data_IF_865758589434
#
_entry.id   IF_865758589434
#
_cell.length_a   1.000
_cell.length_b   1.000
_cell.length_c   1.000
_cell.angle_alpha   90.00
_cell.angle_beta   90.00
_cell.angle_gamma   90.00
#
_symmetry.space_group_name_H-M   'P 1'
#
loop_
_entity.id
_entity.type
_entity.pdbx_description
1 polymer ?
#
# COMPACT_ATOMS: atom_id res chain seq x y z
N UNK A 1 -74.23 -39.81 -16.46
CA UNK A 1 -72.77 -38.59 -16.79
C UNK A 1 -72.84 -37.65 -15.84
N UNK A 2 -72.22 -37.16 -15.52
CA UNK A 2 -71.06 -37.23 -14.65
C UNK A 2 -71.36 -36.76 -12.66
N UNK A 3 -71.34 -37.25 -11.97
CA UNK A 3 -69.93 -36.07 -11.24
C UNK A 3 -69.54 -37.48 -10.00
N UNK A 4 -67.67 -36.71 -10.76
CA UNK A 4 -66.58 -37.72 -9.77
C UNK A 4 -66.58 -36.81 -8.97
N UNK A 5 -66.95 -37.22 -7.53
CA UNK A 5 -66.27 -35.88 -6.46
C UNK A 5 -64.74 -35.71 -6.02
N UNK A 6 -63.81 -35.04 -6.65
CA UNK A 6 -62.67 -34.72 -6.27
C UNK A 6 -62.36 -35.50 -4.39
N UNK A 7 -61.21 -35.65 -4.28
CA UNK A 7 -61.43 -35.90 -2.86
C UNK A 7 -60.24 -34.61 -2.23
N UNK A 8 -60.95 -34.18 -1.93
CA UNK A 8 -60.29 -32.82 -1.06
C UNK A 8 -58.87 -33.60 -0.15
N UNK A 9 -58.03 -32.73 -1.29
CA UNK A 9 -56.46 -32.79 -0.65
C UNK A 9 -56.50 -31.53 0.59
N UNK A 10 -56.30 -32.56 2.05
CA UNK A 10 -56.67 -31.79 3.13
C UNK A 10 -54.84 -31.04 2.99
N UNK A 11 -55.02 -29.65 2.77
CA UNK A 11 -53.48 -28.97 3.55
C UNK A 11 -53.05 -29.39 4.40
N UNK A 12 -51.79 -30.13 3.90
CA UNK A 12 -50.81 -30.64 5.28
C UNK A 12 -50.50 -29.43 6.19
N UNK A 13 -51.31 -29.14 7.12
CA UNK A 13 -50.40 -27.64 8.03
C UNK A 13 -49.10 -27.80 8.59
N UNK A 14 -48.61 -29.10 8.49
CA UNK A 14 -46.76 -29.08 8.17
C UNK A 14 -46.44 -28.49 6.63
N UNK A 15 -46.66 -28.08 5.85
CA UNK A 15 -46.33 -27.02 4.76
C UNK A 15 -46.06 -25.62 5.03
N UNK A 16 -46.21 -25.29 6.03
CA UNK A 16 -46.40 -23.55 5.91
C UNK A 16 -45.12 -23.26 6.51
N UNK A 17 -44.02 -22.73 5.20
CA UNK A 17 -42.67 -22.57 5.94
C UNK A 17 -42.59 -21.57 7.20
N UNK A 18 -42.14 -22.44 7.29
CA UNK A 18 -41.42 -21.67 8.75
C UNK A 18 -40.88 -20.17 8.51
N UNK A 19 -41.72 -18.93 9.46
CA UNK A 19 -41.03 -18.17 8.79
C UNK A 19 -39.26 -17.49 9.45
N UNK A 20 -38.73 -17.19 8.50
CA UNK A 20 -37.22 -17.26 8.49
C UNK A 20 -36.95 -16.57 9.85
N UNK A 21 -36.68 -17.32 11.00
CA UNK A 21 -36.18 -16.36 12.29
C UNK A 21 -35.19 -15.66 12.04
N UNK A 22 -35.64 -14.00 11.46
CA UNK A 22 -34.67 -13.38 11.59
C UNK A 22 -33.72 -13.15 13.27
N UNK A 23 -32.61 -12.96 13.33
CA UNK A 23 -31.95 -12.98 15.08
C UNK A 23 -32.28 -11.06 15.18
N UNK A 24 -32.67 -11.47 16.38
CA UNK A 24 -32.81 -9.97 17.18
C UNK A 24 -32.13 -8.88 16.49
N UNK A 25 -32.78 -7.64 16.25
CA UNK A 25 -31.46 -6.43 16.00
C UNK A 25 -30.91 -5.62 16.99
N UNK A 26 -29.69 -6.04 16.36
CA UNK A 26 -28.73 -5.29 17.53
C UNK A 26 -27.33 -6.50 18.10
N UNK A 27 -27.54 -8.00 17.71
CA UNK A 27 -27.10 -9.14 18.18
C UNK A 27 -25.98 -9.14 17.10
N UNK A 28 -24.52 -9.08 17.55
CA UNK A 28 -23.89 -9.53 16.43
C UNK A 28 -23.75 -10.74 16.22
N UNK A 29 -24.41 -10.82 14.84
CA UNK A 29 -24.02 -12.31 14.28
C UNK A 29 -23.20 -12.91 13.87
N UNK A 30 -21.66 -12.49 14.16
CA UNK A 30 -20.99 -12.87 13.78
C UNK A 30 -20.28 -12.33 14.82
N UNK A 31 -19.38 -13.93 15.39
CA UNK A 31 -18.96 -13.55 16.72
C UNK A 31 -17.17 -14.06 16.42
N UNK A 32 -17.09 -13.61 15.13
CA UNK A 32 -15.32 -13.99 14.70
C UNK A 32 -14.81 -13.28 13.66
N UNK A 33 -14.52 -13.10 12.75
CA UNK A 33 -13.80 -12.48 11.67
C UNK A 33 -14.84 -12.37 10.45
N UNK A 34 -15.19 -10.88 9.99
CA UNK A 34 -16.16 -10.80 8.84
C UNK A 34 -15.64 -10.85 7.46
N UNK A 35 -15.37 -11.95 7.16
CA UNK A 35 -14.66 -12.12 5.69
C UNK A 35 -15.27 -11.38 4.89
N UNK A 36 -16.76 -11.58 4.88
CA UNK A 36 -17.87 -11.29 3.72
C UNK A 36 -17.59 -9.02 4.08
N UNK A 37 -17.48 -8.62 5.45
CA UNK A 37 -17.30 -7.53 5.63
C UNK A 37 -16.25 -7.02 5.27
N UNK A 38 -15.10 -7.34 5.16
CA UNK A 38 -13.70 -7.35 5.02
C UNK A 38 -13.68 -7.12 3.42
N UNK A 39 -13.91 -7.94 2.91
CA UNK A 39 -13.81 -8.40 0.99
C UNK A 39 -14.79 -7.00 0.63
N UNK A 40 -16.15 -7.25 0.89
CA UNK A 40 -16.83 -5.85 0.62
C UNK A 40 -16.00 -4.48 0.87
N UNK A 41 -15.25 -4.09 1.97
CA UNK A 41 -14.87 -3.02 2.48
C UNK A 41 -13.59 -3.01 1.70
N UNK A 42 -12.73 -4.13 1.06
CA UNK A 42 -11.55 -4.01 0.41
C UNK A 42 -11.91 -4.03 -1.28
N UNK A 43 -13.17 -4.59 -1.29
CA UNK A 43 -13.72 -4.38 -2.84
C UNK A 43 -14.10 -2.78 -3.00
N UNK A 44 -14.65 -2.30 -2.38
CA UNK A 44 -14.74 -0.64 -2.38
C UNK A 44 -13.60 -0.01 -2.54
N UNK A 45 -13.10 -0.07 -2.03
CA UNK A 45 -12.00 0.85 -1.84
C UNK A 45 -10.94 0.61 -3.41
N UNK A 46 -10.88 -0.65 -3.64
CA UNK A 46 -10.17 -1.17 -5.21
C UNK A 46 -10.66 -0.67 -5.89
N UNK A 47 -12.36 -0.01 -5.99
CA UNK A 47 -13.10 0.26 -7.02
C UNK A 47 -12.93 1.38 -7.25
N UNK A 48 -13.03 2.40 -6.04
CA UNK A 48 -12.67 3.52 -5.04
C UNK A 48 -11.84 4.69 -6.58
N UNK A 49 -10.20 3.75 -6.39
CA UNK A 49 -8.99 4.50 -6.92
C UNK A 49 -9.50 3.52 -8.39
N UNK A 50 -9.94 2.47 -8.81
CA UNK A 50 -9.94 2.32 -10.19
C UNK A 50 -10.77 3.04 -11.11
N UNK A 51 -11.99 3.36 -10.29
CA UNK A 51 -12.70 4.58 -11.17
C UNK A 51 -12.00 5.62 -11.62
N UNK A 52 -10.65 6.39 -10.77
CA UNK A 52 -9.62 7.04 -11.16
C UNK A 52 -8.87 6.94 -11.71
N UNK A 53 -8.41 5.59 -12.36
CA UNK A 53 -7.11 5.17 -12.62
C UNK A 53 -5.81 6.00 -13.29
N UNK A 54 -6.92 6.93 -14.55
CA UNK A 54 -5.88 8.21 -14.80
C UNK A 54 -5.19 8.68 -13.90
N UNK A 55 -5.64 9.20 -12.78
CA UNK A 55 -5.03 10.15 -11.56
C UNK A 55 -4.67 9.16 -10.76
N UNK A 56 -4.76 8.32 -10.66
CA UNK A 56 -4.39 7.40 -9.37
C UNK A 56 -3.43 6.33 -9.45
N UNK A 57 -2.75 5.87 -11.31
CA UNK A 57 -1.75 5.08 -11.84
C UNK A 57 -1.44 5.76 -12.51
N UNK A 58 -1.74 6.61 -13.65
CA UNK A 58 -1.14 6.98 -14.82
C UNK A 58 -0.21 8.39 -14.87
N UNK A 59 -0.97 9.22 -13.51
CA UNK A 59 -0.24 10.52 -13.33
C UNK A 59 0.85 10.30 -12.76
N UNK A 60 1.06 9.58 -11.46
CA UNK A 60 1.85 9.46 -10.79
C UNK A 60 3.28 8.54 -12.10
N UNK A 61 2.89 7.56 -12.47
CA UNK A 61 3.48 6.37 -13.18
C UNK A 61 4.37 7.72 -14.59
N UNK A 62 3.93 8.40 -15.46
CA UNK A 62 4.26 9.37 -15.76
C UNK A 62 4.94 10.55 -15.37
N UNK A 63 4.96 11.11 -14.38
CA UNK A 63 6.07 11.97 -13.26
C UNK A 63 6.95 11.29 -12.67
N UNK A 64 6.99 10.28 -12.41
CA UNK A 64 8.27 9.13 -12.03
C UNK A 64 9.40 8.64 -13.27
N UNK A 65 8.51 9.06 -14.98
CA UNK A 65 8.98 8.50 -15.74
C UNK A 65 9.60 9.88 -15.99
N UNK A 66 9.21 11.21 -15.82
CA UNK A 66 9.98 12.07 -16.49
C UNK A 66 11.34 12.49 -15.22
N UNK A 67 10.82 11.91 -14.07
CA UNK A 67 12.09 12.10 -13.05
C UNK A 67 13.28 11.20 -13.85
N UNK A 68 13.19 9.65 -14.28
CA UNK A 68 14.02 9.25 -15.34
C UNK A 68 14.41 10.06 -15.95
N UNK A 69 13.82 10.78 -16.92
CA UNK A 69 14.28 11.30 -17.98
C UNK A 69 14.73 12.50 -17.88
N UNK A 70 15.13 13.19 -16.55
CA UNK A 70 15.46 15.02 -16.23
C UNK A 70 16.62 14.29 -15.96
N UNK A 71 16.86 13.33 -14.84
CA UNK A 71 17.78 12.61 -14.09
C UNK A 71 19.01 11.82 -14.94
N UNK A 72 18.28 11.07 -16.20
CA UNK A 72 19.50 10.42 -17.18
C UNK A 72 19.77 11.50 -18.10
N UNK A 73 19.12 12.75 -18.76
CA UNK A 73 19.71 14.04 -19.10
C UNK A 73 20.35 14.85 -18.25
N UNK A 74 20.25 14.87 -17.14
CA UNK A 74 21.50 15.63 -15.59
C UNK A 74 22.68 15.24 -16.33
N UNK A 75 22.87 14.17 -15.99
CA UNK A 75 24.04 13.01 -15.33
C UNK A 75 24.54 12.41 -16.79
N UNK A 76 23.36 12.31 -18.23
CA UNK A 76 24.43 11.80 -19.80
C UNK A 76 25.00 12.51 -20.23
N UNK A 77 25.33 13.96 -19.89
CA UNK A 77 26.64 14.46 -20.29
C UNK A 77 27.61 13.84 -20.67
N UNK A 78 28.00 12.77 -19.13
CA UNK A 78 28.82 11.99 -19.49
C UNK A 78 28.91 10.55 -19.21
N UNK A 79 29.13 9.81 -19.58
CA UNK A 79 28.75 7.62 -19.43
C UNK A 79 28.72 7.76 -17.93
N UNK A 80 28.70 7.97 -17.16
CA UNK A 80 29.03 8.16 -15.90
C UNK A 80 28.59 6.44 -14.99
N UNK A 81 28.82 5.57 -15.05
CA UNK A 81 28.37 4.03 -14.75
C UNK A 81 28.40 4.46 -13.14
N UNK A 82 27.57 4.12 -12.57
CA UNK A 82 27.19 3.85 -11.15
C UNK A 82 26.99 2.33 -10.78
N UNK A 83 27.88 1.71 -9.92
CA UNK A 83 28.21 0.32 -9.20
C UNK A 83 28.31 -0.27 -10.72
N UNK A 84 28.60 0.27 -11.71
CA UNK A 84 29.05 -0.95 -13.01
C UNK A 84 27.94 -0.89 -13.92
N UNK A 85 26.99 -0.27 -14.04
CA UNK A 85 25.79 -0.25 -14.78
C UNK A 85 25.61 1.37 -15.16
N UNK A 86 24.64 1.18 -16.12
CA UNK A 86 24.08 2.14 -16.97
C UNK A 86 23.40 3.19 -15.32
N UNK A 87 23.55 4.56 -15.39
CA UNK A 87 22.92 5.28 -14.34
C UNK A 87 21.43 4.98 -14.69
N UNK A 88 20.78 5.13 -15.74
CA UNK A 88 19.20 4.75 -15.67
C UNK A 88 18.78 3.35 -15.33
N UNK A 89 19.38 2.33 -15.74
CA UNK A 89 19.32 1.28 -15.12
C UNK A 89 19.68 0.90 -13.71
N UNK A 90 20.36 1.70 -12.74
CA UNK A 90 20.53 1.90 -11.27
C UNK A 90 19.41 2.70 -10.77
N UNK A 91 18.88 3.84 -11.45
CA UNK A 91 17.73 4.44 -10.88
C UNK A 91 16.86 3.87 -10.80
N UNK A 92 16.43 3.33 -12.13
CA UNK A 92 14.95 2.18 -12.34
C UNK A 92 14.32 2.16 -11.25
N UNK A 93 15.26 0.83 -10.83
CA UNK A 93 14.42 0.28 -9.20
C UNK A 93 14.07 1.16 -8.14
N UNK A 94 14.58 1.79 -7.72
CA UNK A 94 14.31 3.15 -7.07
C UNK A 94 13.11 3.84 -7.21
N UNK A 95 13.40 4.09 -8.44
CA UNK A 95 12.49 5.10 -8.73
C UNK A 95 11.17 4.42 -8.74
N UNK A 96 10.94 3.24 -9.08
CA UNK A 96 9.53 2.43 -8.78
C UNK A 96 9.35 2.20 -7.45
N UNK A 97 10.16 1.95 -6.58
CA UNK A 97 9.74 1.93 -4.82
C UNK A 97 9.50 3.01 -4.21
N UNK A 98 10.30 4.25 -4.97
CA UNK A 98 9.85 5.49 -4.27
C UNK A 98 8.33 5.72 -4.99
N UNK A 99 7.94 5.25 -5.86
CA UNK A 99 6.69 5.59 -6.44
C UNK A 99 5.46 4.64 -6.21
N UNK A 100 5.49 3.39 -5.42
CA UNK A 100 5.03 2.21 -4.68
C UNK A 100 4.80 2.62 -3.58
N UNK A 101 5.91 3.15 -2.78
CA UNK A 101 5.31 3.48 -1.26
C UNK A 101 4.76 4.92 -1.14
N UNK A 102 5.00 6.03 -2.33
CA UNK A 102 4.65 7.54 -2.14
C UNK A 102 2.88 7.00 -2.70
N UNK A 103 2.39 6.22 -3.74
CA UNK A 103 1.33 6.01 -3.84
C UNK A 103 0.14 5.06 -2.50
N UNK A 104 0.84 3.95 -2.17
CA UNK A 104 0.50 3.54 -0.80
C UNK A 104 -0.02 4.48 0.56
N UNK A 105 0.99 5.55 0.82
CA UNK A 105 0.51 6.40 1.71
C UNK A 105 -0.59 7.33 1.30
N UNK A 106 -0.41 7.74 -0.26
CA UNK A 106 -1.05 8.38 -0.65
C UNK A 106 -2.75 7.76 -0.89
N UNK A 107 -2.97 6.62 -1.07
CA UNK A 107 -4.28 6.17 -0.98
C UNK A 107 -4.73 5.96 0.45
N UNK A 108 -3.96 5.37 1.14
CA UNK A 108 -4.56 4.88 2.24
C UNK A 108 -4.89 6.41 3.89
N UNK A 109 -4.01 7.21 3.80
CA UNK A 109 -4.33 8.37 4.07
C UNK A 109 -5.27 9.53 3.10
N UNK A 110 -5.80 9.28 2.01
CA UNK A 110 -6.65 9.81 1.31
C UNK A 110 -7.98 9.36 2.24
N UNK A 111 -8.01 7.69 1.56
CA UNK A 111 -8.91 7.46 1.96
C UNK A 111 -10.09 7.12 3.46
N UNK A 112 -9.06 7.47 4.24
CA UNK A 112 -9.89 7.39 5.50
C UNK A 112 -10.21 8.68 6.00
N UNK A 113 -9.08 9.74 5.49
CA UNK A 113 -9.21 11.19 5.71
C UNK A 113 -11.13 11.52 5.04
N UNK A 114 -10.79 11.23 3.89
CA UNK A 114 -11.69 11.64 3.27
C UNK A 114 -13.04 11.40 3.80
N UNK A 115 -13.10 9.97 4.38
CA UNK A 115 -14.20 9.35 4.91
C UNK A 115 -14.64 10.34 6.40
N UNK A 116 -13.73 10.59 7.17
CA UNK A 116 -14.40 11.49 8.30
C UNK A 116 -14.57 12.72 8.02
N UNK A 117 -13.95 13.57 6.65
CA UNK A 117 -14.44 14.67 6.36
C UNK A 117 -15.60 14.95 6.06
N UNK A 118 -16.08 14.53 5.13
CA UNK A 118 -17.32 13.76 4.60
C UNK A 118 -18.61 13.25 5.48
N UNK A 119 -17.97 12.69 6.54
CA UNK A 119 -19.02 12.54 7.86
C UNK A 119 -19.77 10.56 7.09
N UNK A 120 -19.21 10.42 6.31
CA UNK A 120 -19.65 8.82 5.67
C UNK A 120 -18.42 7.72 6.51
N UNK A 121 -17.98 8.31 7.46
CA UNK A 121 -16.91 7.53 8.53
C UNK A 121 -18.09 6.60 9.31
N UNK A 122 -19.24 7.12 9.17
CA UNK A 122 -20.44 6.37 9.89
C UNK A 122 -20.87 4.60 9.20
N UNK A 123 -20.39 5.24 8.03
CA UNK A 123 -20.77 4.00 6.89
C UNK A 123 -19.56 2.58 7.42
N UNK A 124 -18.33 3.20 7.78
CA UNK A 124 -17.19 2.25 7.98
C UNK A 124 -17.62 1.88 9.49
N UNK A 125 -18.28 2.53 10.48
CA UNK A 125 -18.98 1.82 11.51
C UNK A 125 -19.85 1.08 11.60
N UNK A 126 -21.17 1.30 10.76
CA UNK A 126 -22.57 0.61 10.71
C UNK A 126 -22.40 -1.27 10.56
N UNK A 127 -21.32 -1.45 9.24
CA UNK A 127 -21.18 -2.92 9.31
C UNK A 127 -20.32 -3.32 10.69
N UNK A 128 -20.39 -4.76 11.21
CA UNK A 128 -19.97 -5.38 12.50
C UNK A 128 -18.65 -5.80 12.01
N UNK A 129 -18.17 -4.80 11.68
CA UNK A 129 -16.41 -5.02 11.63
C UNK A 129 -15.56 -4.43 12.59
N UNK A 130 -14.47 -5.53 12.40
CA UNK A 130 -13.45 -5.60 13.64
C UNK A 130 -11.99 -3.96 13.46
N UNK A 131 -11.79 -3.43 13.89
CA UNK A 131 -10.87 -2.70 14.10
C UNK A 131 -9.82 -2.84 13.02
N UNK A 132 -9.52 -4.40 13.77
CA UNK A 132 -8.03 -5.11 12.31
C UNK A 132 -8.74 -5.26 11.21
N UNK A 133 -10.01 -5.71 10.57
CA UNK A 133 -10.69 -5.93 8.99
C UNK A 133 -11.05 -4.38 8.68
N UNK A 134 -10.95 -3.68 9.59
CA UNK A 134 -10.83 -2.11 8.71
C UNK A 134 -9.56 -1.61 8.40
N UNK A 135 -8.53 -1.82 9.12
CA UNK A 135 -6.73 -2.16 8.53
C UNK A 135 -6.67 -2.82 7.45
N UNK A 136 -6.82 -3.85 8.13
CA UNK A 136 -6.58 -4.64 6.58
C UNK A 136 -7.15 -4.51 5.30
N UNK A 137 -8.56 -4.09 5.35
CA UNK A 137 -9.04 -3.70 4.14
C UNK A 137 -8.46 -2.28 3.39
N UNK A 138 -7.70 -1.71 4.33
CA UNK A 138 -7.60 -0.02 4.03
C UNK A 138 -6.16 -0.24 3.61
N UNK A 139 -5.15 -0.82 4.22
CA UNK A 139 -3.70 -1.02 3.88
C UNK A 139 -3.63 -2.38 2.63
N UNK A 140 -4.71 -3.27 2.50
CA UNK A 140 -4.47 -4.51 1.25
C UNK A 140 -4.91 -3.59 0.48
N UNK A 141 -5.74 -2.49 0.06
CA UNK A 141 -6.31 -1.78 -0.91
C UNK A 141 -5.35 -0.67 -1.37
N UNK A 142 -4.74 -0.03 -0.71
CA UNK A 142 -3.15 0.91 -0.64
C UNK A 142 -2.26 -0.13 -1.26
N UNK A 143 -1.70 -1.63 -0.88
CA UNK A 143 -0.83 -2.03 -1.15
C UNK A 143 -1.44 -2.33 -3.17
N UNK A 144 -2.36 -2.73 -3.29
CA UNK A 144 -2.87 -3.17 -4.51
C UNK A 144 -2.59 -2.03 -4.89
N UNK A 145 -3.29 -0.76 -4.46
CA UNK A 145 -2.81 0.00 -6.01
C UNK A 145 -1.31 0.18 -5.97
N UNK A 146 -0.36 0.28 -4.91
CA UNK A 146 0.89 0.41 -4.98
C UNK A 146 1.45 -0.53 -5.81
N UNK A 147 1.24 -1.85 -5.81
CA UNK A 147 1.56 -2.81 -6.93
C UNK A 147 1.41 -2.44 -8.11
N UNK A 148 -0.30 -2.24 -8.33
CA UNK A 148 -0.45 -1.69 -9.88
C UNK A 148 0.60 -1.05 -10.75
N UNK A 149 0.41 0.34 -9.45
CA UNK A 149 1.61 1.58 -10.21
C UNK A 149 3.39 1.06 -10.34
N UNK A 150 3.81 -0.08 -9.26
CA UNK A 150 5.11 -0.21 -9.70
C UNK A 150 5.03 -1.35 -10.75
N UNK A 151 4.02 -2.41 -10.85
CA UNK A 151 3.73 -2.61 -12.40
C UNK A 151 4.36 -1.67 -13.62
N UNK A 152 2.91 -1.06 -13.65
CA UNK A 152 2.84 0.18 -14.65
C UNK A 152 4.19 0.91 -14.80
N UNK A 153 4.56 1.28 -14.23
CA UNK A 153 6.16 1.79 -13.98
C UNK A 153 7.19 0.41 -14.30
N UNK A 154 7.49 -0.07 -13.83
CA UNK A 154 8.08 -1.46 -14.94
C UNK A 154 7.78 -2.29 -16.26
N UNK A 155 6.60 -1.86 -16.30
CA UNK A 155 6.47 -1.86 -17.74
C UNK A 155 6.92 -0.57 -18.75
N UNK A 156 6.86 0.53 -18.07
CA UNK A 156 7.22 1.86 -18.94
C UNK A 156 8.47 1.75 -19.04
N UNK A 157 9.70 1.48 -17.37
CA UNK A 157 11.14 1.39 -17.76
C UNK A 157 11.56 0.15 -19.08
N UNK A 158 10.55 -0.74 -19.04
CA UNK A 158 11.23 -1.86 -20.11
C UNK A 158 11.11 -1.67 -21.30
N UNK A 159 10.55 -0.24 -21.19
CA UNK A 159 10.42 -0.27 -23.03
C UNK A 159 11.12 1.25 -23.46
N UNK A 160 11.69 1.70 -21.87
CA UNK A 160 12.75 2.79 -22.33
C UNK A 160 14.56 2.14 -23.09
N UNK A 161 14.78 2.88 -23.87
CA UNK A 161 16.11 2.23 -24.47
C UNK A 161 17.00 2.36 -23.26
N UNK A 162 18.00 1.43 -23.32
CA UNK A 162 19.25 1.23 -22.40
C UNK A 162 18.87 1.52 -21.09
N UNK A 163 17.91 0.55 -20.50
CA UNK A 163 17.45 -0.03 -18.77
C UNK A 163 17.35 -1.51 -19.41
N UNK A 164 18.15 -1.99 -18.57
CA UNK A 164 18.23 -3.45 -18.60
C UNK A 164 17.69 -4.13 -17.05
N UNK A 165 16.60 -4.43 -16.91
CA UNK A 165 15.79 -5.05 -15.62
C UNK A 165 15.94 -6.26 -15.84
N UNK A 166 17.47 -6.78 -15.62
CA UNK A 166 17.80 -8.13 -15.26
C UNK A 166 16.90 -8.25 -13.57
N UNK A 167 16.08 -9.43 -13.48
CA UNK A 167 16.34 -9.93 -11.98
C UNK A 167 17.09 -10.86 -11.78
N UNK A 168 17.22 -10.68 -10.86
CA UNK A 168 18.66 -11.30 -9.80
C UNK A 168 17.81 -12.46 -9.14
N UNK A 169 17.26 -11.55 -8.28
CA UNK A 169 16.33 -11.59 -6.97
C UNK A 169 15.21 -11.44 -6.82
N UNK A 170 14.37 -12.21 -7.38
CA UNK A 170 12.45 -12.14 -7.50
C UNK A 170 11.92 -12.08 -5.84
N UNK A 171 12.72 -12.78 -5.18
CA UNK A 171 12.14 -12.64 -3.58
C UNK A 171 12.41 -11.32 -2.93
N UNK A 172 13.28 -10.64 -3.44
CA UNK A 172 13.62 -9.30 -2.58
C UNK A 172 12.92 -8.20 -3.67
N UNK A 173 12.26 -8.33 -4.69
CA UNK A 173 11.52 -7.26 -5.83
C UNK A 173 9.85 -7.60 -4.77
N UNK A 174 10.18 -8.60 -4.73
CA UNK A 174 8.29 -8.82 -3.44
C UNK A 174 8.35 -8.04 -2.60
N UNK A 175 9.11 -8.90 -2.14
CA UNK A 175 9.47 -8.46 0.05
C UNK A 175 9.34 -7.33 0.29
N UNK A 176 10.56 -6.40 -0.61
CA UNK A 176 10.66 -4.82 -0.34
C UNK A 176 9.60 -4.20 -0.88
N UNK A 177 9.12 -4.53 -2.01
CA UNK A 177 7.76 -3.68 -3.22
C UNK A 177 6.92 -4.40 -1.94
N UNK A 178 6.41 -5.39 -1.04
CA UNK A 178 4.88 -5.46 -0.16
C UNK A 178 5.41 -4.55 0.72
N UNK A 179 6.36 -4.58 1.52
CA UNK A 179 7.04 -4.43 3.14
C UNK A 179 6.93 -3.08 3.11
N UNK A 180 7.61 -2.31 2.30
CA UNK A 180 7.67 -0.81 1.58
C UNK A 180 6.27 -0.34 1.39
N UNK A 181 5.44 -0.85 0.33
CA UNK A 181 3.85 -0.45 0.40
C UNK A 181 3.46 -0.43 1.67
N UNK A 182 3.08 -1.93 2.46
CA UNK A 182 2.92 -1.97 3.90
C UNK A 182 3.18 -0.70 4.66
N UNK A 183 4.55 -0.50 5.06
CA UNK A 183 4.85 0.57 5.52
C UNK A 183 4.32 2.05 5.36
N UNK A 184 4.42 2.46 4.31
CA UNK A 184 3.60 3.81 3.83
C UNK A 184 2.39 3.67 4.27
N UNK A 185 1.02 2.13 3.55
CA UNK A 185 0.28 2.01 3.92
C UNK A 185 -0.42 2.41 5.30
N UNK A 186 0.74 1.64 6.10
CA UNK A 186 0.36 2.00 7.63
C UNK A 186 0.29 3.23 8.31
N UNK A 187 1.59 4.00 7.89
CA UNK A 187 1.85 5.27 8.11
C UNK A 187 0.95 6.41 7.60
N UNK A 188 0.43 5.92 6.30
CA UNK A 188 -1.22 6.60 5.22
C UNK A 188 -2.27 6.53 7.13
N UNK A 189 -2.66 5.46 6.96
CA UNK A 189 -3.79 4.97 7.80
C UNK A 189 -3.59 5.77 8.98
N UNK A 190 -2.12 5.76 9.91
CA UNK A 190 -2.35 6.48 11.19
C UNK A 190 -2.33 7.90 11.04
N UNK A 191 -1.63 8.64 9.88
CA UNK A 191 -1.53 9.75 9.54
C UNK A 191 -2.95 10.41 9.72
N UNK A 192 -4.02 9.82 8.78
CA UNK A 192 -5.17 10.14 8.29
C UNK A 192 -6.44 9.99 9.86
N UNK A 193 -6.05 9.15 10.77
CA UNK A 193 -6.77 9.01 12.07
C UNK A 193 -6.12 10.01 12.73
N UNK A 194 -5.11 11.01 13.00
CA UNK A 194 -4.74 11.59 13.39
C UNK A 194 -4.84 12.76 13.16
N UNK A 195 -5.23 13.26 11.62
CA UNK A 195 -5.52 14.27 10.57
C UNK A 195 -6.99 14.91 10.69
N UNK A 196 -7.19 16.15 10.87
CA UNK A 196 -8.51 16.71 10.89
C UNK A 196 -9.26 16.93 9.63
N UNK A 197 -8.05 17.52 8.95
CA UNK A 197 -7.77 18.67 7.81
C UNK A 197 -7.30 17.96 6.78
N UNK A 198 -7.42 18.09 5.14
CA UNK A 198 -6.16 18.06 4.19
C UNK A 198 -4.95 18.56 4.50
N UNK A 199 -5.06 19.62 4.86
CA UNK A 199 -3.86 20.47 5.15
C UNK A 199 -2.87 19.58 6.15
N UNK A 200 -3.21 19.20 6.97
CA UNK A 200 -2.76 18.27 7.99
C UNK A 200 -2.18 16.84 7.18
N UNK A 201 -2.41 16.00 6.00
CA UNK A 201 -2.33 14.93 5.54
C UNK A 201 -1.30 15.43 4.65
N UNK A 202 -1.04 16.98 4.06
CA UNK A 202 -0.72 16.97 2.93
C UNK A 202 0.84 17.61 3.79
N UNK A 203 1.01 18.21 5.01
CA UNK A 203 1.72 18.37 5.74
C UNK A 203 2.88 17.14 6.52
N UNK A 204 2.20 16.42 6.40
CA UNK A 204 3.27 15.01 6.95
C UNK A 204 3.44 14.98 5.28
N UNK A 205 2.94 14.48 3.97
CA UNK A 205 3.56 14.26 2.93
C UNK A 205 4.92 15.37 2.80
N UNK A 206 4.47 16.34 2.82
CA UNK A 206 5.61 17.53 2.36
C UNK A 206 7.07 18.23 3.07
N UNK A 207 6.38 17.42 4.45
CA UNK A 207 7.65 17.72 5.38
C UNK A 207 8.11 16.24 5.87
N UNK A 208 7.21 15.00 6.30
CA UNK A 208 7.88 13.94 6.27
C UNK A 208 8.36 12.96 5.54
N UNK A 209 7.35 12.67 4.44
CA UNK A 209 7.48 11.60 3.34
C UNK A 209 8.47 11.86 2.36
N UNK A 210 8.10 13.49 1.85
CA UNK A 210 9.33 14.08 0.81
C UNK A 210 10.59 14.03 0.75
N UNK A 211 11.19 14.29 2.28
CA UNK A 211 12.09 14.57 2.38
C UNK A 211 12.77 13.06 2.93
N UNK A 212 12.30 12.15 3.29
CA UNK A 212 12.71 11.19 3.87
C UNK A 212 13.20 10.31 2.47
N UNK A 213 12.27 10.74 1.36
CA UNK A 213 12.00 9.72 0.22
C UNK A 213 12.97 9.97 -0.98
N UNK A 214 13.67 11.46 -0.50
CA UNK A 214 14.55 12.09 -1.30
C UNK A 214 15.68 11.56 -0.92
N UNK A 215 16.11 11.36 1.07
CA UNK A 215 16.98 10.94 1.91
C UNK A 215 17.87 9.52 1.39
N UNK A 216 16.62 8.85 0.59
CA UNK A 216 16.64 7.31 0.91
C UNK A 216 18.01 6.02 -0.58
N UNK A 217 18.88 7.28 -1.00
CA UNK A 217 19.90 6.79 -1.78
C UNK A 217 18.51 5.99 -3.07
N UNK A 218 17.71 7.02 -3.80
CA UNK A 218 17.03 6.56 -4.72
C UNK A 218 17.75 7.35 -6.16
N UNK A 219 18.53 8.52 -6.11
CA UNK A 219 19.36 8.71 -7.11
C UNK A 219 20.46 8.51 -6.97
N UNK A 220 21.51 8.34 -5.95
CA UNK A 220 22.24 8.38 -5.57
C UNK A 220 23.06 6.89 -4.40
N UNK A 221 24.49 6.29 -4.44
CA UNK A 221 24.74 5.47 -3.77
C UNK A 221 25.18 6.13 -2.31
N UNK A 222 25.21 5.71 -1.03
CA UNK A 222 24.93 6.52 -0.16
C UNK A 222 26.37 6.87 1.00
N UNK A 223 27.38 5.55 -0.07
CA UNK A 223 28.95 6.20 0.27
C UNK A 223 29.26 7.71 -0.44
N UNK A 224 28.88 8.07 -1.25
CA UNK A 224 29.37 9.19 -1.97
C UNK A 224 28.67 10.76 -1.16
N UNK A 225 27.61 10.47 -0.45
CA UNK A 225 27.43 11.16 0.83
C UNK A 225 28.22 11.76 1.71
N UNK A 226 28.07 13.14 2.28
CA UNK A 226 28.89 13.81 3.53
C UNK A 226 28.40 12.86 4.84
N UNK A 227 29.51 12.40 6.18
CA UNK A 227 29.27 11.71 6.75
C UNK A 227 28.01 12.13 7.63
N UNK A 228 27.80 13.10 7.73
CA UNK A 228 26.60 13.49 8.36
C UNK A 228 24.96 13.08 7.76
N UNK A 229 25.31 13.12 6.11
CA UNK A 229 23.60 12.51 5.81
C UNK A 229 23.98 11.00 5.30
N UNK A 230 25.56 10.34 5.02
CA UNK A 230 25.05 9.23 5.82
C UNK A 230 24.53 8.70 6.75
N UNK A 231 24.94 9.18 8.10
CA UNK A 231 24.13 8.65 9.48
C UNK A 231 22.85 8.96 9.25
N UNK A 232 21.94 9.68 8.73
CA UNK A 232 20.82 10.06 8.34
C UNK A 232 19.84 9.69 7.42
N UNK A 233 20.88 8.89 6.62
CA UNK A 233 20.39 7.90 5.43
C UNK A 233 20.01 6.54 6.12
N UNK A 234 21.55 6.03 6.84
CA UNK A 234 21.17 4.81 7.42
C UNK A 234 20.03 4.79 8.55
N UNK A 235 19.74 5.57 9.34
CA UNK A 235 18.56 5.74 9.93
C UNK A 235 17.30 5.55 9.39
N UNK A 236 16.85 5.75 7.87
CA UNK A 236 15.96 5.96 7.41
C UNK A 236 15.38 4.88 7.19
N UNK A 237 13.92 4.49 7.24
CA UNK A 237 13.94 2.78 6.58
C UNK A 237 13.08 2.91 5.07
N UNK A 238 13.08 4.54 4.53
CA UNK A 238 13.38 4.32 3.22
C UNK A 238 14.33 3.71 2.73
N UNK A 239 15.61 3.81 3.27
CA UNK A 239 16.46 3.90 1.98
C UNK A 239 16.70 2.12 2.52
N UNK A 240 16.42 1.27 3.55
CA UNK A 240 16.37 -0.29 3.54
C UNK A 240 15.36 -0.54 2.37
N UNK A 241 14.50 -0.72 2.03
CA UNK A 241 13.16 -0.25 0.73
C UNK A 241 14.16 -0.32 0.00
N UNK A 242 14.42 0.93 -0.69
CA UNK A 242 14.99 1.15 -1.91
C UNK A 242 15.80 0.41 -2.09
N UNK A 243 17.38 0.39 -1.50
CA UNK A 243 18.34 -0.62 -1.38
C UNK A 243 18.18 -1.49 -1.83
N UNK A 244 17.28 -2.50 -0.73
CA UNK A 244 16.81 -3.72 -0.92
C UNK A 244 16.27 -4.20 -2.06
N UNK A 245 14.49 -3.72 -2.94
CA UNK A 245 14.05 -3.51 -3.93
C UNK A 245 15.47 -3.32 -5.16
N UNK A 246 15.82 -2.08 -4.96
CA UNK A 246 17.19 -2.77 -5.82
C UNK A 246 18.05 -3.53 -6.35
N UNK A 247 18.48 -4.46 -5.02
CA UNK A 247 18.75 -5.48 -4.87
C UNK A 247 18.44 -7.01 -5.67
N UNK A 248 16.95 -6.69 -5.44
CA UNK A 248 15.84 -7.75 -5.93
C UNK A 248 16.33 -7.19 -7.95
N UNK A 249 16.63 -6.48 -8.10
CA UNK A 249 17.00 -6.16 -9.94
C UNK A 249 18.26 -6.26 -10.27
N UNK A 250 19.29 -6.06 -9.10
CA UNK A 250 20.75 -5.41 -9.67
C UNK A 250 22.01 -6.97 -9.13
N UNK A 251 21.00 -7.49 -8.37
CA UNK A 251 22.04 -8.32 -7.58
C UNK A 251 23.24 -7.99 -6.44
N UNK A 252 23.24 -6.54 -6.62
CA UNK A 252 23.96 -5.69 -5.70
C UNK A 252 23.25 -4.77 -4.72
N UNK A 253 23.58 -4.56 -3.42
CA UNK A 253 23.28 -3.46 -2.11
C UNK A 253 24.18 -2.78 -2.05
N UNK A 254 23.21 -1.40 -1.78
CA UNK A 254 24.31 -0.36 -1.00
C UNK A 254 23.94 -0.62 0.73
N UNK A 255 23.36 -1.54 0.77
CA UNK A 255 23.32 -1.49 2.70
C UNK A 255 24.38 -2.94 3.00
N UNK A 256 25.35 -3.51 2.05
CA UNK A 256 26.18 -4.41 2.18
C UNK A 256 26.88 -5.29 1.40
N UNK A 257 27.81 -5.92 0.99
CA UNK A 257 28.71 -6.71 0.23
C UNK A 257 28.25 -8.49 -0.20
N UNK A 258 27.28 -8.50 1.18
CA UNK A 258 26.74 -9.81 1.47
C UNK A 258 25.14 -9.95 1.55
N UNK A 259 24.27 -10.73 1.05
CA UNK A 259 23.03 -11.31 0.93
C UNK A 259 22.49 -11.68 2.31
N UNK A 260 23.19 -11.70 3.72
CA UNK A 260 22.71 -11.91 4.99
C UNK A 260 22.90 -10.23 5.28
N UNK A 261 23.15 -9.39 4.70
CA UNK A 261 23.09 -7.70 5.05
C UNK A 261 21.91 -7.43 4.71
N UNK A 262 21.05 -7.40 3.45
CA UNK A 262 19.89 -7.58 2.60
C UNK A 262 18.63 -8.68 3.56
N UNK A 263 19.05 -9.79 4.52
CA UNK A 263 18.45 -10.42 5.03
C UNK A 263 17.81 -9.78 6.00
N UNK A 264 18.84 -9.47 6.92
CA UNK A 264 18.78 -8.64 8.46
C UNK A 264 18.07 -7.20 7.94
N UNK A 265 18.08 -6.46 6.81
CA UNK A 265 17.30 -5.74 7.00
C UNK A 265 15.73 -5.67 6.29
N UNK A 266 15.44 -6.84 5.81
CA UNK A 266 13.93 -7.34 5.29
C UNK A 266 13.41 -7.72 6.71
N UNK A 267 14.40 -8.12 7.63
CA UNK A 267 13.59 -8.87 8.66
C UNK A 267 13.28 -7.65 9.63
N UNK A 268 14.32 -6.51 9.67
CA UNK A 268 14.32 -5.69 10.71
C UNK A 268 13.11 -4.19 9.50
N UNK A 269 12.58 -4.66 8.51
CA UNK A 269 11.29 -3.95 8.32
C UNK A 269 10.34 -4.41 8.06
N UNK A 270 10.31 -6.09 7.92
CA UNK A 270 8.97 -6.69 8.69
C UNK A 270 8.73 -6.45 10.11
N UNK A 271 9.84 -6.53 11.27
CA UNK A 271 9.62 -5.89 12.63
C UNK A 271 9.35 -5.04 12.56
N UNK A 272 9.53 -3.78 12.24
CA UNK A 272 9.08 -2.38 12.21
C UNK A 272 8.00 -1.96 11.16
N UNK A 273 7.15 -3.02 10.14
CA UNK A 273 5.51 -3.16 9.92
C UNK A 273 4.91 -3.55 11.07
N UNK A 274 5.97 -4.99 11.44
CA UNK A 274 4.57 -5.48 12.42
C UNK A 274 4.33 -4.16 13.60
N UNK A 275 5.43 -3.88 13.97
CA UNK A 275 5.28 -2.62 15.21
C UNK A 275 4.15 -1.94 15.16
N UNK A 276 4.05 -0.91 13.85
CA UNK A 276 3.65 0.09 13.06
C UNK A 276 2.22 -0.51 12.68
N UNK A 277 1.91 -2.03 13.01
CA UNK A 277 0.54 -2.40 12.15
C UNK A 277 -0.15 -2.65 14.20
N UNK A 278 0.80 -2.81 14.67
CA UNK A 278 -0.04 -3.37 16.00
C UNK A 278 0.06 -1.40 16.61
N UNK A 279 0.93 -0.39 16.03
CA UNK A 279 0.18 0.55 16.99
C UNK A 279 -1.12 1.12 16.18
N UNK A 280 -0.88 0.80 14.80
CA UNK A 280 -1.98 1.29 14.35
C UNK A 280 -3.44 0.53 14.96
N UNK A 281 -3.33 -0.55 15.35
CA UNK A 281 -4.41 -1.43 15.73
C UNK A 281 -4.69 -1.47 16.96
N UNK A 282 -4.29 -0.78 18.12
CA UNK A 282 -4.42 0.35 19.33
C UNK A 282 -4.56 1.31 18.96
N UNK A 283 -5.03 2.13 18.32
CA UNK A 283 -4.92 3.80 17.58
C UNK A 283 -6.28 3.41 17.54
N UNK A 284 -6.79 2.22 16.61
CA UNK A 284 -8.15 2.31 16.17
C UNK A 284 -9.35 1.92 16.82
N UNK A 285 -8.27 0.72 17.97
CA UNK A 285 -9.33 0.56 18.78
C UNK A 285 -9.18 1.24 20.03
N UNK A 286 -8.62 2.22 20.20
CA UNK A 286 -9.01 3.54 21.64
C UNK A 286 -9.87 4.58 21.15
N UNK A 287 -10.61 4.41 19.92
CA UNK A 287 -11.97 5.34 19.01
C UNK A 287 -11.01 6.65 18.90
N UNK A 288 -9.32 6.95 19.07
CA UNK A 288 -8.97 8.23 19.34
C UNK A 288 -9.43 9.18 18.37
N UNK A 289 -10.10 9.93 18.38
CA UNK A 289 -10.29 11.27 17.43
C UNK A 289 -11.44 10.49 16.44
N UNK A 290 -11.83 9.17 16.37
CA UNK A 290 -13.05 8.82 15.77
C UNK A 290 -14.35 8.79 16.53
N UNK A 291 -14.73 8.89 17.92
CA UNK A 291 -15.70 9.49 18.44
C UNK A 291 -16.64 10.68 18.71
N UNK A 292 -16.28 11.75 17.80
CA UNK A 292 -16.04 12.85 17.61
C UNK A 292 -18.09 13.14 16.91
#
# INVERSE_FOLDING_TARGET
MPDQAHPTELLNPAAIPQPRRYPAKGEPLIHQVNWEGLKTLYMKEVRRFFKVQTQTIWAPAITTLLFLVIFSVAMGRGSREVLGVNFATFVAPGLIAMGMMQNAFANSSFSFLAGKIQGTIVDYLMPPLTEGELMLAMVGAAITRAVLVGLALAAAMLLWPGVDLSVAHPWAVVWFGFTGAAFLALLGLLTSVWADKFDHNAAVSNFVIAPLSLLSGTFYVIDNLAPAFQTISRANPFFYVISGFRFGFLGKSDIGDTNLAVLHSAIGLGVLDAVLALIVYAVLRSGWKLKG
#
